data_IF_778025641214
#
_entry.id   IF_778025641214
#
_cell.length_a   1.000
_cell.length_b   1.000
_cell.length_c   1.000
_cell.angle_alpha   90.00
_cell.angle_beta   90.00
_cell.angle_gamma   90.00
#
_symmetry.space_group_name_H-M   'P 1'
#
loop_
_entity.id
_entity.type
_entity.pdbx_description
1 polymer ?
#
# COMPACT_ATOMS: atom_id res chain seq x y z
N UNK A 1 -9.95 -5.93 4.78
CA UNK A 1 -8.51 -5.55 4.80
C UNK A 1 -7.85 -6.52 5.86
N UNK A 2 -6.74 -6.99 5.09
CA UNK A 2 -6.08 -7.88 6.27
C UNK A 2 -4.71 -7.15 6.73
N UNK A 3 -4.58 -6.32 6.06
CA UNK A 3 -3.13 -5.67 6.83
C UNK A 3 -3.62 -4.07 6.89
N UNK A 4 -3.21 -3.84 8.21
CA UNK A 4 -3.93 -2.24 8.04
C UNK A 4 -3.30 -1.23 9.08
N UNK A 5 -1.59 -1.62 9.12
CA UNK A 5 -0.92 -0.90 10.24
C UNK A 5 0.52 -0.64 9.26
N UNK A 6 0.54 -1.78 8.34
CA UNK A 6 1.76 -1.62 7.35
C UNK A 6 1.80 -1.13 5.97
N UNK A 7 1.95 -0.84 4.85
CA UNK A 7 2.14 -0.47 3.50
C UNK A 7 2.87 -1.85 3.03
N UNK A 8 2.50 -2.20 1.47
CA UNK A 8 2.68 -3.28 0.74
C UNK A 8 3.70 -3.20 0.59
N UNK A 9 4.80 -2.09 0.28
CA UNK A 9 5.49 -2.06 0.02
C UNK A 9 6.82 -2.02 0.68
N UNK A 10 8.28 -2.43 0.19
CA UNK A 10 9.02 -2.80 0.78
C UNK A 10 8.51 -3.57 2.99
N UNK A 11 9.22 -2.45 3.70
CA UNK A 11 8.87 -3.27 5.38
C UNK A 11 7.20 -2.57 5.41
N UNK A 12 6.39 -1.57 4.76
CA UNK A 12 5.40 -0.70 4.77
C UNK A 12 5.51 -0.18 5.75
N UNK A 13 6.82 0.77 6.50
CA UNK A 13 6.89 1.15 7.55
C UNK A 13 7.22 2.66 7.21
N UNK A 14 8.14 2.97 6.44
CA UNK A 14 8.81 4.06 5.93
C UNK A 14 8.99 4.35 4.74
N UNK A 15 8.65 3.57 4.14
CA UNK A 15 9.17 3.42 2.23
C UNK A 15 7.63 4.23 1.88
N UNK A 16 8.17 5.35 1.11
CA UNK A 16 7.04 5.94 0.22
C UNK A 16 8.41 6.71 -0.89
N UNK A 17 7.20 7.34 -2.02
CA UNK A 17 7.99 7.82 -3.02
C UNK A 17 8.92 7.38 -3.91
N UNK A 18 9.89 7.28 -4.10
CA UNK A 18 11.24 6.79 -4.81
C UNK A 18 11.62 5.70 -3.53
N UNK A 19 11.56 5.40 -2.40
CA UNK A 19 11.96 4.25 -1.87
C UNK A 19 10.78 2.87 -2.48
N UNK A 20 9.56 3.47 -3.06
CA UNK A 20 8.53 2.34 -3.70
C UNK A 20 9.09 2.47 -5.28
N UNK A 21 10.22 1.95 -5.81
CA UNK A 21 10.30 1.35 -7.36
C UNK A 21 10.43 -0.11 -7.60
N UNK A 22 10.33 0.02 -8.80
CA UNK A 22 9.95 -1.24 -9.58
C UNK A 22 11.58 -2.44 -8.72
N UNK A 23 12.31 -2.30 -8.25
CA UNK A 23 12.89 -3.16 -7.53
C UNK A 23 12.83 -3.61 -5.71
N UNK A 24 12.10 -2.54 -5.41
CA UNK A 24 11.40 -2.98 -4.19
C UNK A 24 10.56 -4.26 -4.19
N UNK A 25 10.50 -4.98 -3.13
CA UNK A 25 9.55 -5.75 -2.44
C UNK A 25 8.52 -5.41 -2.11
N UNK A 26 7.31 -6.42 -3.17
CA UNK A 26 5.85 -6.14 -2.60
C UNK A 26 5.21 -7.11 -1.76
N UNK A 27 4.17 -6.76 -0.89
CA UNK A 27 2.98 -7.96 -0.81
C UNK A 27 2.66 -8.77 -1.89
N UNK A 28 1.94 -9.95 -1.57
CA UNK A 28 1.61 -11.17 -2.60
C UNK A 28 0.44 -10.31 -2.97
N UNK A 29 -0.54 -9.81 -2.07
CA UNK A 29 -2.33 -9.15 -2.55
C UNK A 29 -2.24 -7.76 -2.05
N UNK A 30 -2.11 -6.31 -2.90
CA UNK A 30 -2.43 -5.55 -2.72
C UNK A 30 -3.48 -5.08 -2.43
N UNK A 31 -4.31 -5.86 -2.80
CA UNK A 31 -6.25 -5.55 -2.32
C UNK A 31 -5.79 -6.00 -0.93
N UNK A 32 -5.32 -6.94 -0.16
CA UNK A 32 -5.49 -7.04 0.87
C UNK A 32 -4.71 -6.01 1.49
N UNK A 33 -4.01 -5.07 1.22
CA UNK A 33 -3.62 -4.14 2.40
C UNK A 33 -4.32 -3.04 2.67
N UNK A 34 -4.55 -2.13 3.29
CA UNK A 34 -5.03 -0.50 3.18
C UNK A 34 -4.10 0.04 2.73
N UNK A 35 -2.85 0.15 2.47
CA UNK A 35 -2.03 0.86 2.66
C UNK A 35 -1.19 0.49 1.52
N UNK A 36 -0.80 1.07 0.37
CA UNK A 36 0.53 1.04 -0.54
C UNK A 36 1.87 1.35 -0.12
N UNK A 37 1.73 2.57 0.49
CA UNK A 37 3.42 2.74 1.32
C UNK A 37 2.88 3.38 2.79
N UNK A 38 4.04 4.19 3.13
CA UNK A 38 3.95 4.02 4.96
C UNK A 38 2.60 5.56 4.60
N UNK A 39 2.19 6.41 3.82
CA UNK A 39 1.17 7.09 3.82
C UNK A 39 -0.23 7.11 2.91
N UNK A 40 0.08 6.35 1.16
CA UNK A 40 -0.21 6.48 0.69
C UNK A 40 -1.88 5.22 0.49
N UNK A 41 -2.89 5.32 0.98
CA UNK A 41 -3.77 4.18 0.58
C UNK A 41 -3.52 3.11 -1.00
N UNK A 42 -4.46 1.90 -0.93
CA UNK A 42 -4.11 1.26 -2.06
C UNK A 42 -5.20 1.50 -2.69
N UNK A 43 -5.01 1.46 -4.14
CA UNK A 43 -6.39 1.60 -4.95
C UNK A 43 -7.60 1.00 -4.55
N UNK A 44 -7.56 0.27 -4.13
CA UNK A 44 -9.00 -0.49 -3.33
C UNK A 44 -9.64 0.64 -2.62
N UNK A 45 -8.86 1.02 -1.56
CA UNK A 45 -8.92 2.17 -0.47
C UNK A 45 -9.62 3.04 -1.38
N UNK A 46 -8.69 4.09 -2.47
CA UNK A 46 -9.48 5.04 -3.67
C UNK A 46 -10.63 4.30 -3.83
N UNK A 47 -10.66 3.30 -4.56
CA UNK A 47 -12.10 3.10 -5.52
C UNK A 47 -13.13 3.14 -4.51
N UNK A 48 -12.55 2.81 -3.62
CA UNK A 48 -14.12 2.43 -2.25
C UNK A 48 -14.58 4.11 -1.75
N UNK A 49 -13.46 4.87 -1.79
CA UNK A 49 -13.72 6.68 -1.20
C UNK A 49 -14.53 6.74 -2.75
N UNK A 50 -14.09 6.97 -3.51
CA UNK A 50 -14.26 7.36 -5.00
C UNK A 50 -15.75 6.81 -5.45
N UNK A 51 -16.31 5.92 -4.83
CA UNK A 51 -17.61 5.36 -5.15
C UNK A 51 -18.79 5.18 -3.56
N UNK A 52 -18.43 6.39 -3.02
CA UNK A 52 -19.40 6.72 -1.86
C UNK A 52 -20.03 8.48 -2.59
#
# INVERSE_FOLDING_TARGET
FEETKRGCCGTGLLEMSFLCNPGTLTCPDVSSYVFWDAIHPTQKIYSLVANT
#
